data_IF_200538865038
#
_entry.id   IF_200538865038
#
_cell.length_a   1.000
_cell.length_b   1.000
_cell.length_c   1.000
_cell.angle_alpha   90.00
_cell.angle_beta   90.00
_cell.angle_gamma   90.00
#
_symmetry.space_group_name_H-M   'P 1'
#
loop_
_entity.id
_entity.type
_entity.pdbx_description
1 polymer ?
#
# COMPACT_ATOMS: atom_id res chain seq x y z
N UNK A 1 0.50 22.81 -42.86
CA UNK A 1 -1.22 22.68 -42.49
C UNK A 1 -1.51 21.17 -43.05
N UNK A 2 -1.76 20.07 -42.05
CA UNK A 2 -2.31 19.04 -42.37
C UNK A 2 -2.95 18.35 -40.52
N UNK A 3 -4.26 18.94 -40.90
CA UNK A 3 -4.90 18.01 -39.81
C UNK A 3 -5.25 16.63 -39.79
N UNK A 4 -4.59 15.96 -39.00
CA UNK A 4 -5.20 14.63 -38.55
C UNK A 4 -5.52 14.20 -37.24
N UNK A 5 -7.14 14.37 -37.09
CA UNK A 5 -8.09 13.34 -36.66
C UNK A 5 -8.06 12.82 -35.39
N UNK A 6 -8.67 13.46 -34.41
CA UNK A 6 -8.95 13.45 -33.33
C UNK A 6 -10.31 11.99 -33.68
N UNK A 7 -9.95 10.82 -32.94
CA UNK A 7 -11.22 10.06 -33.45
C UNK A 7 -10.90 8.49 -32.76
N UNK A 8 -11.60 8.06 -31.36
CA UNK A 8 -12.01 6.71 -31.57
C UNK A 8 -10.89 5.53 -30.85
N UNK A 9 -10.45 5.83 -29.66
CA UNK A 9 -9.61 4.32 -29.16
C UNK A 9 -9.80 4.00 -27.39
N UNK A 10 -10.71 4.70 -27.09
CA UNK A 10 -10.16 4.63 -25.64
C UNK A 10 -12.20 4.15 -24.63
N UNK A 11 -12.78 2.89 -25.54
CA UNK A 11 -14.04 2.47 -24.46
C UNK A 11 -14.04 0.91 -24.76
N UNK A 12 -12.82 0.38 -24.24
CA UNK A 12 -12.45 -1.19 -24.51
C UNK A 12 -12.26 -1.67 -22.77
N UNK A 13 -11.60 -0.81 -22.07
CA UNK A 13 -10.93 -0.53 -20.88
C UNK A 13 -11.53 -0.67 -19.36
N UNK A 14 -13.18 -0.56 -19.42
CA UNK A 14 -13.82 -0.74 -18.15
C UNK A 14 -13.91 -2.03 -17.71
N UNK A 15 -14.00 -3.65 -18.61
CA UNK A 15 -14.64 -4.38 -18.32
C UNK A 15 -14.08 -5.61 -17.48
N UNK A 16 -12.31 -5.04 -16.67
CA UNK A 16 -11.93 -5.68 -16.11
C UNK A 16 -11.75 -5.56 -14.58
N UNK A 17 -12.90 -4.83 -13.98
CA UNK A 17 -12.87 -4.64 -12.05
C UNK A 17 -13.84 -5.15 -11.81
N UNK A 18 -13.96 -7.11 -12.20
CA UNK A 18 -13.60 -8.15 -11.53
C UNK A 18 -12.66 -8.86 -11.21
N UNK A 19 -11.57 -8.29 -10.80
CA UNK A 19 -10.48 -8.62 -10.53
C UNK A 19 -10.15 -9.28 -8.97
N UNK A 20 -10.92 -10.32 -8.89
CA UNK A 20 -10.82 -11.79 -8.25
C UNK A 20 -10.05 -11.66 -6.55
N UNK A 21 -10.43 -12.45 -5.43
CA UNK A 21 -10.29 -12.66 -4.51
C UNK A 21 -8.92 -12.68 -4.09
N UNK A 22 -8.11 -12.52 -4.81
CA UNK A 22 -6.55 -12.73 -4.56
C UNK A 22 -5.74 -11.27 -3.89
N UNK A 23 -6.92 -10.37 -3.39
CA UNK A 23 -6.01 -9.58 -2.50
C UNK A 23 -6.09 -9.64 -0.86
N UNK A 24 -7.61 -10.69 -0.87
CA UNK A 24 -7.87 -10.96 0.63
C UNK A 24 -6.47 -12.33 0.99
N UNK A 25 -6.01 -12.76 0.15
CA UNK A 25 -5.00 -14.12 0.31
C UNK A 25 -3.79 -13.58 0.84
N UNK A 26 -2.83 -11.84 0.37
CA UNK A 26 -1.94 -11.24 0.56
C UNK A 26 -1.85 -10.97 1.81
N UNK A 27 -2.54 -10.62 2.73
CA UNK A 27 -3.03 -9.66 4.03
C UNK A 27 -2.05 -10.31 4.63
N UNK A 28 -1.45 -11.19 4.88
CA UNK A 28 -0.70 -11.66 6.29
C UNK A 28 0.75 -11.29 5.80
N UNK A 29 0.71 -11.85 4.38
CA UNK A 29 2.27 -11.49 3.81
C UNK A 29 2.48 -9.78 3.41
N UNK A 30 1.51 -9.00 3.49
CA UNK A 30 1.77 -7.53 3.30
C UNK A 30 1.91 -6.89 4.96
N UNK A 31 1.27 -7.54 6.00
CA UNK A 31 1.58 -6.83 7.13
C UNK A 31 3.04 -7.62 7.49
N UNK A 32 3.35 -8.48 7.51
CA UNK A 32 4.75 -8.62 6.98
C UNK A 32 5.85 -8.29 6.56
N UNK A 33 5.58 -7.65 5.24
CA UNK A 33 6.22 -6.84 4.53
C UNK A 33 6.48 -5.72 5.34
N UNK A 34 5.20 -4.81 5.59
CA UNK A 34 4.96 -3.51 6.56
C UNK A 34 5.78 -3.78 7.59
N UNK A 35 6.24 -4.50 8.17
CA UNK A 35 7.11 -4.79 9.64
C UNK A 35 8.24 -4.69 9.17
N UNK A 36 8.63 -5.40 8.45
CA UNK A 36 9.92 -5.77 7.86
C UNK A 36 10.50 -4.56 7.43
N UNK A 37 9.82 -3.85 6.28
CA UNK A 37 10.05 -2.15 5.86
C UNK A 37 10.44 -1.57 7.08
N UNK A 38 9.69 -1.26 7.82
CA UNK A 38 9.74 -0.46 9.38
C UNK A 38 11.16 -0.94 10.19
N UNK A 39 11.00 -1.96 10.15
CA UNK A 39 12.46 -2.57 11.12
C UNK A 39 13.54 -2.35 10.59
N UNK A 40 13.40 -2.11 9.15
CA UNK A 40 14.96 -1.39 8.50
C UNK A 40 15.30 0.39 8.56
N UNK A 41 13.76 0.70 8.43
CA UNK A 41 13.62 2.21 8.80
C UNK A 41 14.33 2.47 9.86
N UNK A 42 13.95 1.76 10.98
CA UNK A 42 14.32 1.88 12.64
C UNK A 42 15.91 1.82 12.98
N UNK A 43 16.41 0.77 11.97
CA UNK A 43 18.36 0.47 12.16
C UNK A 43 19.00 1.69 11.10
N UNK A 44 18.11 2.40 10.10
CA UNK A 44 18.40 3.25 9.08
C UNK A 44 19.21 4.62 9.73
N UNK A 45 20.26 4.85 9.97
CA UNK A 45 21.03 5.94 10.36
C UNK A 45 20.06 7.57 9.39
N UNK A 46 20.05 8.32 10.14
CA UNK A 46 19.10 9.05 9.42
C UNK A 46 17.71 9.38 9.67
N UNK A 47 17.03 8.32 9.64
CA UNK A 47 15.68 8.26 9.35
C UNK A 47 15.05 9.16 10.20
N UNK A 48 14.02 9.45 10.08
CA UNK A 48 12.83 10.18 10.94
C UNK A 48 12.19 9.53 11.85
N UNK A 49 12.57 9.25 13.10
CA UNK A 49 12.10 8.41 14.44
C UNK A 49 10.46 8.09 14.45
N UNK A 50 9.94 9.78 14.48
CA UNK A 50 8.33 9.60 14.46
C UNK A 50 7.99 9.21 13.66
N UNK A 51 8.16 9.24 12.32
CA UNK A 51 7.75 8.52 10.89
C UNK A 51 8.05 7.07 11.16
N UNK A 52 8.72 6.80 11.70
CA UNK A 52 9.26 5.40 11.53
C UNK A 52 7.96 4.69 12.88
N UNK A 53 8.11 5.54 14.02
CA UNK A 53 6.95 5.32 14.93
C UNK A 53 5.46 5.07 14.16
N UNK A 54 4.48 5.91 13.75
CA UNK A 54 4.12 6.12 12.82
C UNK A 54 3.34 5.11 12.36
N UNK A 55 4.47 4.54 10.97
CA UNK A 55 4.95 3.63 10.38
C UNK A 55 4.43 2.23 10.99
N UNK A 56 4.85 2.19 12.11
CA UNK A 56 5.25 1.11 12.99
C UNK A 56 3.75 0.61 13.23
N UNK A 57 3.22 1.63 14.37
CA UNK A 57 1.50 1.71 14.55
C UNK A 57 0.64 1.65 13.34
N UNK A 58 1.12 2.29 12.14
CA UNK A 58 0.04 1.61 11.00
C UNK A 58 0.27 0.42 10.57
N UNK A 59 1.56 -0.54 10.63
CA UNK A 59 1.83 -1.56 10.45
C UNK A 59 0.88 -2.85 11.48
N UNK A 60 0.94 -2.00 12.80
CA UNK A 60 -0.13 -2.83 13.72
C UNK A 60 -1.82 -2.66 13.54
N UNK A 61 -2.17 -1.80 13.31
CA UNK A 61 -3.39 -1.03 12.86
C UNK A 61 -3.96 -2.22 11.96
N UNK A 62 -3.35 -2.26 10.50
CA UNK A 62 -3.65 -3.18 9.59
C UNK A 62 -3.50 -4.87 9.99
N UNK A 63 -2.80 -4.78 10.86
CA UNK A 63 -2.97 -6.83 11.30
C UNK A 63 -3.89 -6.72 12.34
N UNK A 64 -4.73 -5.95 13.31
CA UNK A 64 -6.01 -5.51 13.48
C UNK A 64 -7.09 -5.44 12.86
N UNK A 65 -7.24 -5.12 11.89
CA UNK A 65 -8.00 -4.99 11.05
C UNK A 65 -7.95 -6.40 10.30
N UNK A 66 -6.93 -6.95 9.99
CA UNK A 66 -6.88 -8.48 8.68
C UNK A 66 -7.63 -9.23 9.87
N UNK A 67 -7.16 -9.24 11.14
CA UNK A 67 -7.92 -9.95 12.00
C UNK A 67 -9.16 -10.12 12.63
N UNK A 68 -9.72 -8.93 12.54
CA UNK A 68 -11.09 -8.25 12.32
C UNK A 68 -11.85 -8.91 11.13
N UNK A 69 -11.55 -9.40 9.89
CA UNK A 69 -11.59 -9.67 8.95
C UNK A 69 -11.91 -8.50 7.85
N UNK A 70 -11.86 -7.71 8.20
CA UNK A 70 -11.36 -6.14 7.40
C UNK A 70 -10.22 -6.22 6.19
N UNK A 71 -10.58 -6.94 5.55
CA UNK A 71 -9.10 -7.44 4.58
C UNK A 71 -9.02 -5.89 3.75
N UNK A 72 -9.98 -5.37 2.63
CA UNK A 72 -9.91 -4.15 2.16
C UNK A 72 -8.66 -3.15 3.46
N UNK A 73 -10.16 -2.32 4.27
CA UNK A 73 -9.20 -1.87 5.10
C UNK A 73 -7.52 -1.95 5.43
N UNK A 74 -7.18 -3.31 6.07
CA UNK A 74 -5.96 -3.70 6.31
C UNK A 74 -5.05 -3.29 5.16
N UNK A 75 -5.00 -3.66 3.80
CA UNK A 75 -4.57 -3.80 2.96
C UNK A 75 -4.23 -1.96 2.50
N UNK A 76 -5.42 -1.39 2.54
CA UNK A 76 -5.16 0.20 2.88
C UNK A 76 -4.21 0.86 3.61
N UNK A 77 -4.43 0.28 4.70
CA UNK A 77 -3.64 0.67 6.20
C UNK A 77 -2.48 0.42 6.16
N UNK A 78 -2.22 -0.67 6.02
CA UNK A 78 -0.59 -1.03 5.24
C UNK A 78 -0.05 -0.75 4.33
N UNK A 79 -0.47 -0.27 3.00
CA UNK A 79 0.04 1.00 1.76
C UNK A 79 0.38 2.26 2.57
N UNK A 80 -0.47 2.82 3.44
CA UNK A 80 -0.01 3.71 4.07
C UNK A 80 0.81 3.93 5.35
N UNK A 81 1.16 2.63 5.95
CA UNK A 81 2.13 3.07 6.92
C UNK A 81 3.45 2.85 6.06
N UNK A 82 3.41 1.65 4.76
CA UNK A 82 4.78 1.28 3.78
C UNK A 82 4.99 2.80 3.21
N UNK A 83 4.06 3.79 2.79
CA UNK A 83 4.61 4.89 2.22
C UNK A 83 5.11 6.06 3.40
N UNK A 84 4.48 5.72 4.59
CA UNK A 84 5.25 6.50 5.46
C UNK A 84 6.51 6.31 6.67
N UNK A 85 6.78 4.67 6.10
CA UNK A 85 8.39 4.43 6.55
C UNK A 85 8.87 5.06 5.48
N UNK A 86 9.04 4.81 4.12
CA UNK A 86 9.45 5.38 2.62
C UNK A 86 9.93 6.95 2.97
N UNK A 87 8.95 7.62 3.52
CA UNK A 87 8.81 8.77 4.00
C UNK A 87 9.87 9.11 4.99
N UNK A 88 10.25 8.32 6.04
CA UNK A 88 11.21 8.30 6.75
C UNK A 88 12.65 8.35 7.07
N UNK A 89 12.71 7.96 5.38
CA UNK A 89 14.41 7.63 4.59
C UNK A 89 14.39 9.03 3.90
N UNK A 90 13.99 9.86 3.48
CA UNK A 90 13.91 11.42 2.93
C UNK A 90 14.15 12.70 4.11
#
# INVERSE_FOLDING_TARGET
MKKYTMGFLATALILGLNAAPVQAFQCPALAEQCRTLVGKMESRAGANNMKVSEAKQGCEDALALHKAGKHKASVIKAGEAISMAGQAAK
#
